data_IF_900955640027
#
_entry.id   IF_900955640027
#
_cell.length_a   1.000
_cell.length_b   1.000
_cell.length_c   1.000
_cell.angle_alpha   90.00
_cell.angle_beta   90.00
_cell.angle_gamma   90.00
#
_symmetry.space_group_name_H-M   'P 1'
#
loop_
_entity.id
_entity.type
_entity.pdbx_description
1 polymer ?
#
# COMPACT_ATOMS: atom_id res chain seq x y z
N UNK A 1 -2.21 -11.81 13.84
CA UNK A 1 -1.79 -11.31 12.59
C UNK A 1 -3.05 -12.70 11.71
N UNK A 2 -3.50 -12.03 10.22
CA UNK A 2 -3.70 -12.82 9.60
C UNK A 2 -2.97 -14.08 8.99
N UNK A 3 -3.48 -15.43 9.10
CA UNK A 3 -2.73 -16.32 8.03
C UNK A 3 -1.47 -16.05 6.74
N UNK A 4 -2.10 -15.58 5.85
CA UNK A 4 -2.45 -14.69 4.38
C UNK A 4 -1.13 -13.55 4.50
N UNK A 5 -1.11 -13.05 5.47
CA UNK A 5 -0.51 -11.70 5.96
C UNK A 5 1.29 -12.33 6.13
N UNK A 6 1.04 -13.17 7.41
CA UNK A 6 2.37 -14.11 7.75
C UNK A 6 2.96 -14.84 6.55
N UNK A 7 2.27 -15.25 5.45
CA UNK A 7 3.10 -15.93 4.57
C UNK A 7 3.40 -14.84 3.34
N UNK A 8 2.97 -14.10 3.20
CA UNK A 8 3.33 -12.84 2.50
C UNK A 8 4.37 -12.42 3.17
N UNK A 9 4.77 -12.31 3.88
CA UNK A 9 5.70 -11.56 4.91
C UNK A 9 7.18 -12.33 4.79
N UNK A 10 6.89 -13.75 5.27
CA UNK A 10 7.83 -14.90 5.09
C UNK A 10 8.52 -14.76 3.20
N UNK A 11 7.36 -14.38 2.31
CA UNK A 11 7.56 -14.30 1.08
C UNK A 11 8.29 -13.22 0.77
N UNK A 12 8.04 -12.06 1.02
CA UNK A 12 8.87 -11.05 1.21
C UNK A 12 10.54 -11.01 0.99
N UNK A 13 10.54 -11.53 2.08
CA UNK A 13 11.90 -11.81 3.26
C UNK A 13 12.53 -13.18 2.08
N UNK A 14 12.11 -13.82 2.09
CA UNK A 14 12.83 -14.96 1.33
C UNK A 14 13.21 -14.11 -0.44
N UNK A 15 12.45 -13.45 -1.07
CA UNK A 15 12.13 -12.76 -2.01
C UNK A 15 13.94 -11.63 -1.84
N UNK A 16 13.64 -10.76 -0.74
CA UNK A 16 15.10 -10.08 -0.44
C UNK A 16 16.57 -11.06 0.18
N UNK A 17 16.48 -12.42 0.51
CA UNK A 17 17.31 -13.42 1.08
C UNK A 17 18.17 -13.80 -0.43
N UNK A 18 17.28 -13.87 -1.31
CA UNK A 18 17.21 -14.46 -2.71
C UNK A 18 18.44 -13.40 -3.45
N UNK A 19 17.62 -12.45 -3.71
CA UNK A 19 18.27 -11.00 -3.84
C UNK A 19 20.01 -11.02 -3.68
N UNK A 20 20.07 -10.83 -2.49
CA UNK A 20 21.25 -10.45 -1.60
C UNK A 20 22.44 -11.73 -2.23
N UNK A 21 21.70 -12.76 -2.01
CA UNK A 21 22.77 -14.05 -2.76
C UNK A 21 22.89 -14.30 -4.27
N UNK A 22 21.74 -13.67 -4.89
CA UNK A 22 22.07 -13.31 -6.14
C UNK A 22 23.45 -12.06 -6.56
N UNK A 23 23.36 -11.24 -5.93
CA UNK A 23 24.10 -10.49 -6.31
C UNK A 23 25.77 -10.72 -5.35
N UNK A 24 25.76 -11.45 -4.64
CA UNK A 24 27.26 -11.78 -3.95
C UNK A 24 27.75 -12.79 -5.16
N UNK A 25 26.97 -13.24 -6.19
CA UNK A 25 27.29 -14.12 -6.53
C UNK A 25 28.28 -13.05 -8.20
N UNK A 26 27.01 -12.04 -8.27
CA UNK A 26 27.66 -11.12 -9.37
C UNK A 26 29.33 -10.85 -9.25
N UNK A 27 29.96 -10.25 -10.75
CA UNK A 27 31.51 -10.24 -10.76
C UNK A 27 31.62 -8.60 -9.98
N UNK A 28 32.71 -8.52 -9.45
CA UNK A 28 33.07 -7.46 -8.79
C UNK A 28 33.63 -6.30 -9.84
N UNK A 29 32.86 -5.02 -10.36
CA UNK A 29 33.34 -3.92 -11.19
C UNK A 29 32.56 -2.95 -10.90
N UNK A 30 32.82 -2.14 -11.50
CA UNK A 30 32.62 -0.80 -10.78
C UNK A 30 30.88 -0.80 -11.77
N UNK A 31 30.28 -1.53 -12.54
CA UNK A 31 28.90 -1.29 -13.42
C UNK A 31 28.01 -2.14 -12.38
N UNK A 32 28.49 -3.73 -12.20
CA UNK A 32 27.76 -4.60 -11.20
C UNK A 32 27.74 -3.70 -9.88
N UNK A 33 28.76 -3.46 -8.83
CA UNK A 33 28.76 -3.27 -7.63
C UNK A 33 27.39 -2.54 -7.09
N UNK A 34 27.37 -0.76 -8.47
CA UNK A 34 26.43 0.29 -8.86
C UNK A 34 24.81 -0.27 -8.14
N UNK A 35 24.69 -1.22 -9.51
CA UNK A 35 23.49 -2.45 -9.42
C UNK A 35 23.08 -3.63 -8.37
N UNK A 36 24.12 -3.77 -7.43
CA UNK A 36 23.93 -4.36 -6.26
C UNK A 36 23.56 -3.88 -5.50
N UNK A 37 24.18 -2.62 -4.96
CA UNK A 37 23.52 -1.60 -3.79
C UNK A 37 22.76 -1.48 -4.24
N UNK A 38 21.45 -0.35 -5.28
CA UNK A 38 20.33 -0.54 -5.17
C UNK A 38 19.58 -1.23 -5.70
N UNK A 39 19.98 -2.40 -6.05
CA UNK A 39 19.11 -3.92 -6.23
C UNK A 39 18.57 -4.80 -4.68
N UNK A 40 20.16 -4.71 -3.84
CA UNK A 40 19.87 -5.06 -2.55
C UNK A 40 18.77 -3.69 -1.52
N UNK A 41 18.87 -2.72 -1.45
CA UNK A 41 18.21 -1.80 -0.76
C UNK A 41 16.95 -1.65 -1.19
N UNK A 42 16.22 -1.95 -2.87
CA UNK A 42 15.19 -1.84 -3.28
C UNK A 42 14.43 -3.64 -2.82
N UNK A 43 15.04 -4.22 -2.73
CA UNK A 43 14.77 -5.47 -2.12
C UNK A 43 14.36 -5.28 -0.50
N UNK A 44 15.35 -4.64 0.43
CA UNK A 44 14.92 -4.48 1.50
C UNK A 44 14.10 -4.07 1.81
N UNK A 45 14.07 -3.07 1.15
CA UNK A 45 12.83 -2.03 0.93
C UNK A 45 11.05 -2.44 0.45
N UNK A 46 11.29 -3.26 -0.16
CA UNK A 46 10.59 -4.32 -0.43
C UNK A 46 9.77 -4.46 1.19
N UNK A 47 10.66 -5.72 1.24
CA UNK A 47 10.62 -6.70 2.54
C UNK A 47 10.08 -5.70 4.10
N UNK A 48 10.57 -4.27 4.10
CA UNK A 48 10.57 -3.76 5.46
C UNK A 48 9.24 -2.55 5.11
N UNK A 49 8.77 -2.00 4.26
CA UNK A 49 8.06 -1.35 4.06
C UNK A 49 6.99 -2.40 3.76
N UNK A 50 6.38 -3.57 3.21
CA UNK A 50 5.66 -4.30 3.90
C UNK A 50 5.14 -4.95 4.88
N UNK A 51 6.20 -5.37 5.63
CA UNK A 51 6.12 -5.40 7.03
C UNK A 51 5.56 -4.20 8.12
N UNK A 52 6.04 -3.02 7.63
CA UNK A 52 5.39 -1.37 8.30
C UNK A 52 4.22 -1.37 7.91
N UNK A 53 3.76 -2.15 6.76
CA UNK A 53 2.51 -1.67 6.09
C UNK A 53 1.46 -2.65 7.27
N UNK A 54 1.99 -3.57 7.32
CA UNK A 54 1.16 -5.02 8.46
C UNK A 54 0.68 -4.55 10.19
N UNK A 55 1.73 -3.00 10.41
CA UNK A 55 1.81 -2.74 11.72
C UNK A 55 0.56 -1.26 11.35
N UNK A 56 0.51 -1.09 10.57
CA UNK A 56 0.17 0.22 10.31
C UNK A 56 -0.93 0.67 11.01
N UNK A 57 -1.52 1.67 11.86
CA UNK A 57 -2.12 2.21 12.75
C UNK A 57 -3.23 2.61 12.41
N UNK A 58 -3.21 2.61 11.25
CA UNK A 58 -4.80 3.48 10.21
C UNK A 58 -4.83 3.00 8.75
N UNK A 59 -5.94 2.74 8.32
CA UNK A 59 -5.87 2.82 6.82
C UNK A 59 -5.49 3.32 5.99
N UNK A 60 -5.00 5.25 6.50
CA UNK A 60 -4.42 5.87 5.33
C UNK A 60 -2.76 5.43 5.82
N UNK A 61 -2.63 5.34 6.77
CA UNK A 61 -0.90 4.75 7.07
C UNK A 61 -0.30 3.59 6.11
N UNK A 62 -1.19 2.50 6.32
CA UNK A 62 -1.23 1.33 5.61
C UNK A 62 -1.10 1.49 3.95
N UNK A 63 -2.48 2.29 3.65
CA UNK A 63 -2.07 2.65 1.87
C UNK A 63 -0.76 3.56 1.77
N UNK A 64 -0.19 4.38 2.35
CA UNK A 64 1.31 5.05 2.45
C UNK A 64 2.33 4.20 3.00
N UNK A 65 2.42 3.47 3.43
CA UNK A 65 3.27 2.52 3.31
C UNK A 65 3.10 1.63 2.15
N UNK A 66 1.95 0.89 1.85
CA UNK A 66 1.96 -0.03 0.77
C UNK A 66 2.23 0.54 -0.32
N UNK A 67 1.88 2.01 -0.14
CA UNK A 67 2.42 2.75 -1.67
C UNK A 67 4.10 2.70 -1.67
N UNK A 68 4.92 2.83 -1.00
CA UNK A 68 6.74 3.03 -0.89
C UNK A 68 6.31 1.54 -1.14
N UNK A 69 5.75 0.36 -0.31
CA UNK A 69 6.32 -0.97 -0.71
C UNK A 69 6.70 -1.67 -2.37
N UNK A 70 5.35 -0.78 -2.86
CA UNK A 70 5.08 -1.10 -4.49
C UNK A 70 6.12 -0.52 -5.32
N UNK A 71 6.97 0.69 -5.08
CA UNK A 71 7.88 1.56 -5.46
C UNK A 71 9.05 0.52 -5.70
N UNK A 72 9.22 0.42 -4.24
CA UNK A 72 10.49 -0.54 -3.81
C UNK A 72 10.61 -2.18 -4.84
N UNK A 73 9.41 -2.46 -4.76
CA UNK A 73 8.89 -4.15 -5.96
C UNK A 73 9.74 -3.64 -7.12
N UNK A 74 8.58 -2.36 -7.55
CA UNK A 74 8.91 -2.02 -8.88
C UNK A 74 10.63 -1.38 -9.35
N UNK A 75 10.94 -1.24 -8.32
CA UNK A 75 12.74 -0.71 -8.94
C UNK A 75 13.75 -2.21 -8.26
N UNK A 76 13.02 -2.72 -7.68
CA UNK A 76 13.95 -4.27 -7.50
C UNK A 76 13.64 -4.98 -8.98
N UNK A 77 12.46 -5.11 -9.73
CA UNK A 77 12.08 -5.52 -10.77
C UNK A 77 12.77 -5.27 -12.18
N UNK A 78 13.06 -3.22 -11.90
CA UNK A 78 14.08 -2.91 -13.20
C UNK A 78 15.25 -3.19 -12.65
N UNK A 79 15.74 -3.82 -11.49
CA UNK A 79 17.40 -4.17 -11.62
C UNK A 79 17.15 -4.88 -11.94
N UNK A 80 16.99 -6.04 -11.48
CA UNK A 80 16.58 -7.42 -12.12
C UNK A 80 16.62 -7.28 -13.68
N UNK A 81 15.84 -6.66 -14.04
CA UNK A 81 15.89 -6.95 -16.05
C UNK A 81 17.10 -6.15 -16.63
N UNK A 82 17.84 -5.05 -15.69
CA UNK A 82 19.22 -5.02 -16.09
C UNK A 82 19.89 -5.87 -15.85
N UNK A 83 20.47 -6.39 -15.04
CA UNK A 83 21.02 -7.41 -14.57
C UNK A 83 21.10 -8.41 -15.79
N UNK A 84 19.91 -9.01 -16.14
CA UNK A 84 19.58 -10.65 -17.35
C UNK A 84 20.23 -9.26 -18.40
N UNK A 85 19.45 -8.22 -18.34
CA UNK A 85 20.15 -7.57 -20.04
C UNK A 85 21.53 -7.21 -20.71
N UNK A 86 22.25 -7.19 -18.91
CA UNK A 86 23.89 -7.35 -19.14
C UNK A 86 24.87 -8.79 -18.65
N UNK A 87 23.91 -9.34 -19.09
CA UNK A 87 24.11 -10.71 -18.88
C UNK A 87 25.07 -11.20 -17.62
N UNK A 88 24.56 -10.37 -16.81
CA UNK A 88 24.94 -10.45 -15.54
C UNK A 88 24.31 -11.18 -14.33
N UNK A 89 25.05 -12.47 -13.61
CA UNK A 89 24.90 -13.77 -12.92
C UNK A 89 24.49 -14.31 -13.29
N UNK A 90 23.71 -15.40 -12.39
CA UNK A 90 22.90 -16.81 -13.14
C UNK A 90 21.85 -16.41 -13.69
N UNK A 91 21.02 -16.49 -15.11
CA UNK A 91 20.45 -16.26 -15.72
C UNK A 91 18.90 -16.82 -15.19
N UNK A 92 19.29 -18.26 -14.85
CA UNK A 92 17.71 -18.56 -14.83
C UNK A 92 17.23 -18.36 -13.43
N UNK A 93 18.13 -17.73 -12.44
CA UNK A 93 18.14 -17.39 -10.68
C UNK A 93 17.32 -15.83 -11.42
N UNK A 94 18.09 -15.17 -11.75
CA UNK A 94 17.71 -13.51 -11.96
C UNK A 94 16.31 -13.72 -12.60
N UNK A 95 16.08 -14.62 -13.55
CA UNK A 95 14.55 -14.89 -14.48
C UNK A 95 13.35 -15.19 -13.51
N UNK A 96 13.67 -16.00 -12.85
CA UNK A 96 12.84 -16.35 -11.36
C UNK A 96 12.34 -15.76 -10.27
N UNK A 97 13.72 -14.18 -10.30
CA UNK A 97 13.57 -13.28 -9.24
C UNK A 97 12.78 -12.19 -10.00
N UNK A 98 12.73 -12.14 -11.67
CA UNK A 98 12.28 -11.26 -11.71
C UNK A 98 10.49 -11.39 -11.92
N UNK A 99 10.28 -12.65 -12.32
CA UNK A 99 8.86 -13.10 -11.69
C UNK A 99 8.25 -12.87 -10.63
N UNK A 100 9.61 -13.36 -9.45
CA UNK A 100 8.89 -13.22 -7.79
C UNK A 100 8.43 -11.58 -7.87
N UNK A 101 9.51 -10.66 -8.30
CA UNK A 101 9.37 -9.16 -7.90
C UNK A 101 7.70 -8.61 -8.63
N UNK A 102 7.93 -8.95 -10.06
CA UNK A 102 6.57 -8.86 -11.07
C UNK A 102 5.01 -9.04 -10.05
N UNK A 103 5.14 -10.60 -9.60
CA UNK A 103 4.18 -11.02 -8.49
C UNK A 103 4.05 -10.02 -7.41
N UNK A 104 4.94 -9.23 -6.60
CA UNK A 104 5.22 -8.87 -5.27
C UNK A 104 4.66 -7.27 -5.54
N UNK A 105 5.33 -6.94 -6.54
CA UNK A 105 4.44 -5.52 -7.45
C UNK A 105 2.97 -6.12 -7.59
N UNK A 106 2.49 -6.86 -8.37
CA UNK A 106 0.81 -6.92 -8.45
C UNK A 106 0.12 -6.94 -7.53
N UNK A 107 0.84 -7.64 -6.27
CA UNK A 107 -0.18 -8.15 -4.89
C UNK A 107 -0.24 -6.93 -4.08
N UNK A 108 1.29 -5.95 -4.40
CA UNK A 108 1.01 -4.71 -3.58
C UNK A 108 0.12 -3.45 -4.44
N UNK A 109 0.10 -3.64 -5.47
CA UNK A 109 -0.21 -2.50 -6.22
C UNK A 109 -2.06 -2.96 -6.13
N UNK A 110 -2.36 -4.63 -5.97
CA UNK A 110 -4.57 -4.84 -5.68
C UNK A 110 -4.30 -3.96 -4.01
N UNK A 111 -3.75 -4.48 -3.43
CA UNK A 111 -3.43 -4.18 -1.71
C UNK A 111 -4.00 -2.95 -1.89
N UNK A 112 -3.02 -1.82 -1.85
CA UNK A 112 -3.50 -0.60 -2.28
C UNK A 112 -4.83 -0.25 -2.27
N UNK A 113 -4.79 -0.80 -3.42
CA UNK A 113 -6.11 0.28 -4.31
C UNK A 113 -7.28 -0.42 -3.36
N UNK A 114 -7.14 -1.86 -2.86
CA UNK A 114 -8.18 -2.17 -2.63
C UNK A 114 -8.60 -1.44 -0.99
N UNK A 115 -7.66 -1.42 -0.22
CA UNK A 115 -7.57 -0.47 0.72
C UNK A 115 -8.26 0.73 0.77
N UNK A 116 -7.63 1.75 -0.58
CA UNK A 116 -8.12 3.05 -1.21
C UNK A 116 -9.60 3.09 -1.36
N UNK A 117 -9.87 2.11 -1.85
CA UNK A 117 -11.73 2.15 -2.13
C UNK A 117 -12.59 1.35 -0.85
N UNK A 118 -11.81 0.45 0.19
CA UNK A 118 -12.61 0.58 1.39
C UNK A 118 -12.82 1.98 2.23
N UNK A 119 -11.60 2.80 1.72
CA UNK A 119 -11.78 3.91 2.85
C UNK A 119 -12.51 5.03 2.41
N UNK A 120 -12.46 5.28 1.06
CA UNK A 120 -13.61 5.91 0.14
C UNK A 120 -14.92 5.63 0.37
N UNK A 121 -15.39 3.84 0.52
CA UNK A 121 -16.50 3.93 0.49
C UNK A 121 -17.02 4.15 1.95
N UNK A 122 -16.06 3.98 2.86
CA UNK A 122 -16.19 4.28 4.52
C UNK A 122 -16.54 5.83 4.63
N UNK A 123 -15.32 6.63 3.98
CA UNK A 123 -16.13 8.02 4.38
C UNK A 123 -17.21 8.19 3.59
N UNK A 124 -17.17 7.75 2.06
CA UNK A 124 -18.50 8.17 1.83
C UNK A 124 -20.14 8.07 2.84
N UNK A 125 -19.60 6.54 3.96
CA UNK A 125 -21.09 6.46 4.45
C UNK A 125 -20.96 6.79 5.37
N UNK A 126 -19.89 7.35 6.14
CA UNK A 126 -19.72 8.49 7.25
C UNK A 126 -20.21 9.24 7.03
N UNK A 127 -20.10 10.09 5.70
CA UNK A 127 -20.92 11.81 4.72
C UNK A 127 -22.85 11.02 4.95
N UNK A 128 -23.02 10.38 4.48
CA UNK A 128 -24.47 9.93 4.14
C UNK A 128 -25.11 9.75 5.42
N UNK A 129 -24.72 9.08 6.51
CA UNK A 129 -25.01 9.00 7.69
C UNK A 129 -25.30 10.19 8.32
N UNK A 130 -23.97 11.18 8.36
CA UNK A 130 -24.14 12.20 8.78
C UNK A 130 -25.14 13.15 8.35
N UNK A 131 -25.70 13.20 7.24
CA UNK A 131 -26.43 13.78 6.34
C UNK A 131 -27.64 13.52 6.52
N UNK A 132 -28.05 12.45 7.04
CA UNK A 132 -29.09 11.64 7.05
C UNK A 132 -29.90 11.97 8.71
N UNK A 133 -28.81 12.11 9.38
CA UNK A 133 -28.84 12.70 10.66
C UNK A 133 -29.46 13.92 10.96
N UNK A 134 -28.57 14.48 10.38
CA UNK A 134 -29.11 16.16 10.14
C UNK A 134 -29.98 16.56 9.70
N UNK A 135 -30.52 15.69 8.81
CA UNK A 135 -32.09 15.82 8.08
C UNK A 135 -33.11 15.43 8.79
N UNK A 136 -32.77 14.84 9.67
CA UNK A 136 -33.95 14.25 10.93
C UNK A 136 -33.97 14.94 11.87
N UNK A 137 -33.04 15.84 12.33
CA UNK A 137 -33.01 16.77 13.25
C UNK A 137 -33.31 18.25 12.71
N UNK A 138 -33.61 18.49 11.46
CA UNK A 138 -34.17 19.26 10.68
C UNK A 138 -35.33 19.30 10.73
N UNK A 139 -35.51 18.22 10.14
CA UNK A 139 -37.31 17.57 9.92
C UNK A 139 -38.25 17.85 11.65
N UNK A 140 -37.41 16.97 12.41
CA UNK A 140 -37.83 17.52 14.34
C UNK A 140 -38.31 19.28 14.73
N UNK A 141 -37.04 19.90 14.27
CA UNK A 141 -37.25 21.22 14.68
C UNK A 141 -38.06 22.25 13.65
N UNK A 142 -38.76 21.65 12.54
CA UNK A 142 -39.47 22.09 11.75
C UNK A 142 -40.73 22.06 12.26
N UNK A 143 -41.22 20.85 12.61
CA UNK A 143 -42.51 20.45 13.26
C UNK A 143 -43.03 20.76 15.03
N UNK A 144 -41.62 21.44 15.41
CA UNK A 144 -41.36 21.90 16.60
C UNK A 144 -41.43 23.20 16.93
N UNK A 145 -41.40 23.46 16.14
CA UNK A 145 -41.85 25.02 15.14
C UNK A 145 -43.42 25.42 14.58
N UNK A 146 -43.61 24.40 14.20
CA UNK A 146 -44.78 23.94 14.00
C UNK A 146 -46.14 24.43 15.16
N UNK A 147 -45.53 23.44 16.18
CA UNK A 147 -45.96 23.30 17.33
C UNK A 147 -45.85 23.95 18.40
N UNK A 148 -45.10 25.05 18.24
CA UNK A 148 -44.80 26.19 19.12
C UNK A 148 -44.02 25.46 20.68
N UNK A 149 -43.33 24.19 20.28
CA UNK A 149 -41.96 23.87 21.05
C UNK A 149 -40.68 24.83 20.93
N UNK A 150 -40.51 24.97 19.82
CA UNK A 150 -39.23 25.14 19.51
C UNK A 150 -39.59 26.90 18.77
N UNK A 151 -38.86 27.65 19.50
CA UNK A 151 -38.52 29.27 18.47
C UNK A 151 -37.23 29.69 17.88
N UNK A 152 -36.63 28.97 18.01
CA UNK A 152 -35.02 29.48 17.22
C UNK A 152 -35.60 29.22 15.47
N UNK A 153 -34.53 30.09 14.71
CA UNK A 153 -34.36 29.81 12.88
C UNK A 153 -33.63 28.53 12.83
N UNK A 154 -34.97 27.72 12.11
CA UNK A 154 -34.45 26.83 11.96
C UNK A 154 -33.28 26.97 10.70
N UNK A 155 -33.92 27.60 9.95
CA UNK A 155 -32.64 27.92 8.14
C UNK A 155 -31.75 28.59 8.28
N UNK A 156 -31.22 28.76 9.29
CA UNK A 156 -29.85 28.97 9.57
C UNK A 156 -28.87 27.94 10.21
N UNK A 157 -29.16 26.63 10.44
CA UNK A 157 -28.33 25.69 10.52
C UNK A 157 -27.78 25.10 9.74
N UNK A 158 -26.58 25.65 9.10
CA UNK A 158 -25.50 25.05 8.04
C UNK A 158 -24.97 23.69 8.35
N UNK A 159 -25.24 22.83 7.38
CA UNK A 159 -23.91 21.47 7.57
C UNK A 159 -22.51 21.99 6.00
N UNK A 160 -21.41 22.61 7.24
CA UNK A 160 -20.37 23.08 6.56
C UNK A 160 -19.44 21.40 6.81
#
# INVERSE_FOLDING_TARGET
>A
MHPKTIALQERTHTFFVKVVRLCEQLPQNIRTLKIQEQLVDSAGGTDSNYGSACRARSKAEFIAKMGTAVEEADESLRWLRALLALGCGNKEETQLLIGEADQLTAIFVASRKTAERHLEEQNRRIKDNAFRKFAEVRILLYYSRETGTYTGDVDTISVR
#
